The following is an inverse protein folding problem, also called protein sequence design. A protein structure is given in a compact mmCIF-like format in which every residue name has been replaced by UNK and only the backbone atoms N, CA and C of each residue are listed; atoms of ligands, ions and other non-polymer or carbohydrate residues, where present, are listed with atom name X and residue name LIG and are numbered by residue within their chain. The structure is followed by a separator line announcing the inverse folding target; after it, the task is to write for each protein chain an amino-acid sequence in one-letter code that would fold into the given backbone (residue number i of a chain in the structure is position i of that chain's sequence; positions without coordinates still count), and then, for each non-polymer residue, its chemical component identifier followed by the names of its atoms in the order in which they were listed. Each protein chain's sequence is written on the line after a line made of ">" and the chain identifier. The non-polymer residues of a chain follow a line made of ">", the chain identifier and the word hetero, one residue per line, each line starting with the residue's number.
data_IF_412922951446
#
_entry.id   IF_412922951446
#
_cell.length_a   1.000
_cell.length_b   1.000
_cell.length_c   1.000
_cell.angle_alpha   90.00
_cell.angle_beta   90.00
_cell.angle_gamma   90.00
#
_symmetry.space_group_name_H-M   'P 1'
#
loop_
_entity.id
_entity.type
_entity.pdbx_description
1 polymer ?
#
# COMPACT_ATOMS: atom_id res chain seq x y z
N UNK A 1 -22.09 11.53 2.22
CA UNK A 1 -22.57 10.30 4.09
C UNK A 1 -23.44 8.80 3.74
N UNK A 2 -24.55 8.82 4.05
CA UNK A 2 -25.26 8.17 3.02
C UNK A 2 -24.89 6.52 2.60
N UNK A 3 -24.91 7.43 0.51
CA UNK A 3 -23.62 6.16 0.11
C UNK A 3 -22.67 5.65 0.39
N UNK A 4 -21.94 6.88 1.42
CA UNK A 4 -20.57 5.75 1.82
C UNK A 4 -20.73 4.62 2.75
N UNK A 5 -21.17 5.16 3.56
CA UNK A 5 -21.77 3.95 4.63
C UNK A 5 -22.69 2.80 4.14
N UNK A 6 -23.46 3.03 2.94
CA UNK A 6 -24.19 1.80 2.47
C UNK A 6 -22.49 0.76 1.27
N UNK A 7 -22.18 1.77 0.46
CA UNK A 7 -20.67 1.42 0.38
C UNK A 7 -19.71 0.33 1.16
N UNK A 8 -19.60 0.86 2.09
CA UNK A 8 -18.88 0.08 3.38
C UNK A 8 -19.65 -0.88 3.98
N UNK A 9 -20.89 -0.64 3.84
CA UNK A 9 -21.63 -2.12 4.72
C UNK A 9 -21.84 -2.94 3.71
N UNK A 10 -21.89 -2.66 1.93
CA UNK A 10 -22.51 -3.72 0.86
C UNK A 10 -20.66 -4.26 0.88
N UNK A 11 -20.10 -3.43 0.82
CA UNK A 11 -18.46 -3.81 1.27
C UNK A 11 -17.84 -5.23 2.21
N UNK A 12 -17.91 -4.88 3.05
CA UNK A 12 -17.82 -5.69 4.22
C UNK A 12 -18.44 -6.98 4.45
N UNK A 13 -19.91 -6.61 3.56
CA UNK A 13 -20.63 -7.83 3.71
C UNK A 13 -20.36 -9.43 2.64
N UNK A 14 -19.55 -8.51 1.90
CA UNK A 14 -18.79 -8.88 0.63
C UNK A 14 -17.46 -9.36 0.84
N UNK A 15 -16.81 -9.15 1.57
CA UNK A 15 -15.64 -9.59 2.06
C UNK A 15 -15.37 -10.43 3.50
N UNK A 16 -16.52 -10.08 4.14
CA UNK A 16 -16.78 -11.07 5.44
C UNK A 16 -16.56 -12.49 4.83
N UNK A 17 -17.24 -12.81 3.54
CA UNK A 17 -17.51 -13.78 3.48
C UNK A 17 -16.67 -15.34 3.24
N UNK A 18 -15.55 -15.46 4.10
CA UNK A 18 -14.03 -16.35 3.59
C UNK A 18 -12.63 -16.37 2.49
N UNK A 19 -11.86 -15.79 3.55
CA UNK A 19 -10.42 -16.21 3.19
C UNK A 19 -9.93 -17.25 2.41
N UNK A 20 -9.89 -17.46 0.96
CA UNK A 20 -8.83 -18.98 0.70
C UNK A 20 -7.65 -18.94 0.08
N UNK A 21 -6.93 -19.12 1.02
CA UNK A 21 -5.15 -18.76 0.67
C UNK A 21 -5.14 -20.62 -0.48
N UNK A 22 -4.69 -20.26 -1.59
CA UNK A 22 -3.97 -21.41 -2.27
C UNK A 22 -2.89 -21.07 -2.95
N UNK A 23 -1.59 -21.87 -3.08
CA UNK A 23 0.11 -21.55 -3.61
C UNK A 23 -0.19 -22.75 -4.97
N UNK A 24 0.63 -22.82 -5.94
CA UNK A 24 1.41 -22.90 -6.33
C UNK A 24 2.15 -22.54 -7.51
N UNK A 25 3.30 -22.79 -7.88
CA UNK A 25 4.28 -21.83 -9.16
C UNK A 25 5.18 -23.15 -9.79
N UNK A 26 5.41 -23.08 -10.76
CA UNK A 26 5.92 -23.67 -11.61
C UNK A 26 7.30 -23.00 -12.50
N UNK A 27 8.22 -23.46 -13.19
CA UNK A 27 9.12 -22.54 -13.76
C UNK A 27 8.66 -22.97 -15.14
N UNK A 28 9.17 -22.82 -16.67
CA UNK A 28 10.88 -22.34 -17.06
C UNK A 28 11.04 -21.84 -18.37
N UNK A 29 12.16 -20.61 -18.27
CA UNK A 29 12.80 -20.54 -19.53
C UNK A 29 12.45 -19.81 -20.83
N UNK A 30 12.84 -18.72 -20.86
CA UNK A 30 14.07 -18.00 -22.13
C UNK A 30 14.57 -19.04 -23.17
N UNK A 31 14.87 -17.83 -24.19
CA UNK A 31 15.66 -17.28 -24.68
C UNK A 31 15.87 -16.08 -25.47
N UNK A 32 16.64 -15.26 -25.86
CA UNK A 32 17.48 -14.27 -26.61
C UNK A 32 16.58 -13.70 -27.77
N UNK A 33 17.26 -12.51 -28.67
CA UNK A 33 18.41 -11.28 -29.13
C UNK A 33 17.76 -10.04 -29.31
N UNK A 34 18.12 -9.17 -29.55
CA UNK A 34 19.71 -8.10 -28.97
C UNK A 34 19.02 -6.79 -30.28
N UNK A 35 19.63 -5.86 -29.86
CA UNK A 35 20.63 -5.25 -29.33
C UNK A 35 20.75 -3.68 -28.71
N UNK A 36 20.68 -2.71 -28.22
CA UNK A 36 21.04 -1.16 -28.35
C UNK A 36 21.59 -0.70 -26.74
N UNK A 37 22.59 0.24 -26.83
CA UNK A 37 23.05 0.69 -25.55
C UNK A 37 23.23 -0.52 -24.10
N UNK A 38 24.52 -0.67 -24.36
CA UNK A 38 24.37 -2.27 -23.40
C UNK A 38 23.46 -2.31 -22.39
N UNK A 39 22.03 -3.15 -23.39
CA UNK A 39 20.75 -3.60 -22.10
C UNK A 39 21.77 -4.32 -20.86
N UNK A 40 22.87 -5.56 -20.97
CA UNK A 40 23.30 -6.39 -20.17
C UNK A 40 23.70 -5.34 -19.27
N UNK A 41 24.35 -4.10 -18.93
CA UNK A 41 24.70 -3.90 -17.83
C UNK A 41 23.60 -2.75 -17.71
N UNK A 42 22.32 -2.31 -17.86
CA UNK A 42 21.60 -1.69 -17.23
C UNK A 42 20.70 -2.89 -16.73
N UNK A 43 20.38 -3.96 -17.42
CA UNK A 43 19.58 -5.21 -17.06
C UNK A 43 20.08 -6.27 -15.92
N UNK A 44 21.18 -5.86 -15.81
CA UNK A 44 22.10 -6.46 -14.74
C UNK A 44 22.73 -4.87 -13.85
N UNK A 45 22.04 -4.34 -13.19
CA UNK A 45 22.01 -2.90 -12.80
C UNK A 45 20.27 -3.34 -12.05
N UNK A 46 19.38 -3.82 -12.87
CA UNK A 46 18.02 -3.93 -12.84
C UNK A 46 17.79 -4.72 -12.36
N UNK A 47 18.28 -6.34 -12.50
CA UNK A 47 18.31 -7.72 -11.70
C UNK A 47 19.10 -7.37 -10.41
N UNK A 48 19.89 -6.53 -9.94
CA UNK A 48 21.00 -6.91 -8.70
C UNK A 48 19.72 -5.75 -7.89
N UNK A 49 18.81 -4.78 -8.52
CA UNK A 49 17.57 -4.13 -7.72
C UNK A 49 16.57 -4.99 -7.40
N UNK A 50 16.47 -5.77 -8.63
CA UNK A 50 15.26 -6.89 -8.76
C UNK A 50 15.35 -7.69 -7.44
N UNK A 51 16.35 -8.68 -7.75
CA UNK A 51 17.33 -9.32 -6.61
C UNK A 51 17.04 -8.80 -5.21
N UNK A 52 17.83 -7.50 -5.26
CA UNK A 52 17.09 -6.37 -3.83
C UNK A 52 15.58 -6.72 -3.66
N UNK A 53 14.83 -6.30 -4.15
CA UNK A 53 13.80 -6.06 -4.01
C UNK A 53 13.18 -7.24 -3.92
N UNK A 54 13.49 -8.18 -4.52
CA UNK A 54 12.92 -9.85 -4.49
C UNK A 54 13.59 -10.59 -3.45
N UNK A 55 14.73 -9.78 -2.33
CA UNK A 55 15.45 -10.45 -1.21
C UNK A 55 14.33 -9.78 0.02
N UNK A 56 14.09 -8.46 -0.64
CA UNK A 56 12.99 -7.73 0.43
C UNK A 56 11.80 -8.47 0.07
N UNK A 57 11.14 -8.96 -1.13
CA UNK A 57 9.71 -9.70 -1.41
C UNK A 57 9.96 -11.11 -0.96
N UNK A 58 10.40 -11.60 -0.37
CA UNK A 58 11.54 -13.30 -0.44
C UNK A 58 11.56 -13.27 1.75
N UNK A 59 11.08 -12.20 1.97
CA UNK A 59 10.48 -11.69 3.25
C UNK A 59 8.86 -12.29 3.32
N UNK A 60 8.51 -13.00 2.36
CA UNK A 60 7.11 -13.01 2.42
C UNK A 60 7.17 -14.61 3.17
N UNK A 61 8.62 -15.35 2.77
CA UNK A 61 8.60 -16.38 3.92
C UNK A 61 8.57 -16.35 5.15
N UNK A 62 8.11 -14.79 5.71
CA UNK A 62 7.88 -14.96 6.93
C UNK A 62 6.36 -15.75 7.27
N UNK A 63 5.17 -15.81 6.48
CA UNK A 63 4.23 -16.09 6.23
C UNK A 63 4.28 -17.76 6.63
N UNK A 64 5.34 -18.97 6.12
CA UNK A 64 5.78 -19.71 6.63
C UNK A 64 6.71 -20.12 7.16
N UNK A 65 6.09 -19.21 8.63
CA UNK A 65 7.11 -19.33 9.74
C UNK A 65 6.67 -18.53 11.03
N UNK A 66 6.29 -17.61 11.08
CA UNK A 66 5.91 -16.69 12.20
C UNK A 66 5.06 -17.78 12.96
N UNK A 67 5.60 -18.11 14.42
CA UNK A 67 4.70 -18.57 15.05
C UNK A 67 4.10 -17.75 15.68
N UNK A 68 2.58 -17.44 15.82
CA UNK A 68 1.48 -16.49 16.62
C UNK A 68 1.88 -16.40 17.98
N UNK A 69 1.89 -17.64 18.85
CA UNK A 69 1.92 -17.43 19.91
C UNK A 69 3.32 -16.78 20.66
N UNK A 70 4.48 -17.09 19.95
CA UNK A 70 5.78 -16.34 19.98
C UNK A 70 5.11 -14.76 19.81
N UNK A 71 5.22 -14.26 18.87
CA UNK A 71 4.55 -13.16 19.02
C UNK A 71 3.25 -12.52 19.55
N UNK A 72 2.55 -13.28 20.34
CA UNK A 72 1.85 -12.71 21.33
C UNK A 72 2.96 -12.48 22.45
N UNK A 73 3.01 -13.83 23.10
CA UNK A 73 4.02 -13.80 24.10
C UNK A 73 5.48 -12.19 24.08
N UNK A 74 5.89 -12.08 22.50
CA UNK A 74 7.21 -10.81 22.78
C UNK A 74 6.06 -9.72 23.00
N UNK A 75 4.88 -9.51 22.47
CA UNK A 75 4.07 -8.46 22.58
C UNK A 75 3.32 -7.72 24.00
N UNK A 76 3.23 -9.03 24.80
CA UNK A 76 2.74 -9.27 25.94
C UNK A 76 4.38 -8.21 27.12
N UNK A 77 5.61 -8.60 26.43
CA UNK A 77 6.76 -8.55 27.20
C UNK A 77 7.65 -6.64 27.06
N UNK A 78 6.74 -6.34 25.88
CA UNK A 78 7.26 -4.96 24.99
C UNK A 78 5.93 -4.47 25.74
N UNK A 79 4.83 -4.38 25.95
CA UNK A 79 3.87 -3.66 26.33
C UNK A 79 4.24 -3.68 27.80
N UNK A 80 4.48 -4.68 29.05
CA UNK A 80 5.57 -4.10 30.21
C UNK A 80 6.33 -3.67 29.83
N UNK A 81 7.19 -3.61 28.87
CA UNK A 81 8.49 -2.65 28.97
C UNK A 81 7.91 -0.81 28.49
N UNK A 82 6.58 -1.23 27.47
CA UNK A 82 6.31 0.39 27.61
C UNK A 82 5.51 1.29 28.68
N UNK A 83 4.83 0.56 29.15
CA UNK A 83 4.16 1.13 30.57
C UNK A 83 5.21 1.26 31.46
N UNK A 84 6.45 0.22 31.52
CA UNK A 84 7.47 1.44 32.37
C UNK A 84 7.97 2.68 32.07
N UNK A 85 8.29 2.90 30.79
CA UNK A 85 9.07 3.51 29.72
C UNK A 85 8.00 4.75 30.31
N UNK A 86 6.49 4.78 29.97
CA UNK A 86 5.25 6.08 30.54
C UNK A 86 5.76 6.29 31.23
N UNK A 87 5.61 5.27 32.44
CA UNK A 87 5.60 5.52 34.11
C UNK A 87 6.72 6.40 33.95
N UNK A 88 7.64 6.10 34.12
CA UNK A 88 8.78 6.89 34.34
C UNK A 88 9.40 8.42 33.58
N UNK A 89 7.92 9.07 32.61
CA UNK A 89 7.87 10.12 31.94
C UNK A 89 9.39 9.91 31.00
N UNK A 90 9.39 8.92 30.13
CA UNK A 90 10.50 8.60 29.47
C UNK A 90 9.83 8.76 27.89
N UNK A 91 8.50 9.06 27.70
CA UNK A 91 7.85 9.07 26.72
C UNK A 91 7.50 10.71 26.28
N UNK A 92 7.18 10.73 25.03
CA UNK A 92 6.52 12.14 24.99
C UNK A 92 6.06 11.94 23.04
N UNK A 93 4.62 12.85 22.59
CA UNK A 93 4.07 12.79 21.32
C UNK A 93 4.72 14.31 20.66
N UNK A 94 5.30 14.51 20.15
CA UNK A 94 5.62 15.22 19.42
C UNK A 94 4.43 15.95 18.28
N UNK A 95 5.18 17.16 17.64
CA UNK A 95 3.97 18.18 16.93
C UNK A 95 3.03 17.47 15.90
N UNK A 96 3.84 16.31 15.30
CA UNK A 96 2.54 15.28 14.21
C UNK A 96 2.23 14.24 14.86
N UNK A 97 2.40 14.24 16.39
CA UNK A 97 1.32 12.94 17.07
C UNK A 97 2.45 11.67 16.90
N UNK A 98 3.36 11.88 16.99
CA UNK A 98 4.34 10.41 17.06
C UNK A 98 4.89 10.41 17.98
N UNK A 99 5.28 9.17 18.48
CA UNK A 99 5.78 8.99 19.88
C UNK A 99 7.13 9.09 20.11
N UNK A 100 7.68 9.35 20.54
CA UNK A 100 9.09 9.85 20.70
C UNK A 100 9.65 8.87 22.66
N UNK A 101 10.70 8.20 22.35
CA UNK A 101 11.25 7.73 23.27
C UNK A 101 12.61 8.02 23.58
N UNK A 102 12.97 8.60 24.90
CA UNK A 102 14.07 9.23 25.58
C UNK A 102 15.18 8.22 25.80
N UNK A 103 16.05 8.30 25.29
CA UNK A 103 16.81 7.55 25.15
C UNK A 103 17.76 6.74 26.42
N UNK A 104 17.66 7.60 27.61
CA UNK A 104 17.53 6.66 29.00
C UNK A 104 16.08 5.93 29.43
N UNK A 105 15.55 5.82 28.29
CA UNK A 105 14.70 4.47 28.89
C UNK A 105 15.39 3.10 28.53
N UNK A 106 16.47 2.88 27.84
CA UNK A 106 17.37 1.53 27.75
C UNK A 106 17.58 0.88 29.17
N UNK A 107 17.59 2.07 30.04
CA UNK A 107 18.09 1.71 31.50
C UNK A 107 16.80 0.98 32.00
N UNK A 108 15.58 0.59 31.34
CA UNK A 108 14.41 0.01 32.16
C UNK A 108 14.18 -1.44 31.43
N UNK A 109 15.25 -1.38 30.56
CA UNK A 109 15.06 -2.82 29.97
C UNK A 109 15.90 -3.96 30.12
N UNK A 110 15.34 -4.91 30.57
CA UNK A 110 16.33 -6.10 30.99
C UNK A 110 17.84 -6.45 30.00
N UNK A 111 17.66 -5.82 29.15
CA UNK A 111 18.87 -6.73 27.73
C UNK A 111 18.58 -5.39 26.77
N UNK A 112 19.71 -5.38 25.58
CA UNK A 112 19.57 -4.56 24.73
C UNK A 112 18.63 -5.33 23.65
N UNK A 113 18.65 -6.45 23.30
CA UNK A 113 17.65 -7.05 22.07
C UNK A 113 16.35 -6.78 22.46
N UNK A 114 15.87 -6.72 24.04
CA UNK A 114 14.60 -6.31 24.69
C UNK A 114 14.44 -4.92 24.16
N UNK A 115 15.39 -3.70 24.29
CA UNK A 115 15.19 -2.19 23.99
C UNK A 115 15.01 -2.28 22.53
N UNK A 116 15.82 -2.64 22.12
CA UNK A 116 15.74 -2.79 20.00
C UNK A 116 14.85 -2.93 19.57
N UNK A 117 14.13 -4.28 20.08
CA UNK A 117 12.65 -4.49 19.56
C UNK A 117 11.40 -4.20 19.73
N UNK A 118 11.69 -3.07 21.03
CA UNK A 118 10.39 -1.80 21.70
C UNK A 118 10.76 -0.72 20.64
N UNK A 119 12.32 -0.38 20.59
CA UNK A 119 11.87 0.66 19.32
C UNK A 119 11.63 0.23 18.02
N UNK A 120 11.50 -0.39 17.69
CA UNK A 120 11.31 -1.41 16.46
C UNK A 120 9.29 -1.84 16.59
N UNK A 121 8.92 -2.00 17.55
CA UNK A 121 7.45 -1.63 17.62
C UNK A 121 7.35 -0.29 18.75
N UNK A 122 7.60 0.64 18.74
CA UNK A 122 7.24 2.07 18.36
C UNK A 122 7.56 2.96 17.31
N UNK A 123 8.32 2.28 16.16
CA UNK A 123 8.71 2.55 14.57
C UNK A 123 7.48 2.22 14.10
N UNK A 124 6.59 1.17 14.32
CA UNK A 124 5.68 0.50 13.30
C UNK A 124 4.67 1.15 14.02
N UNK A 125 4.58 1.16 15.45
CA UNK A 125 3.14 2.05 15.61
C UNK A 125 3.34 3.83 15.09
N UNK A 126 4.40 4.28 14.91
CA UNK A 126 4.62 5.46 14.21
C UNK A 126 4.05 5.73 12.82
N UNK A 127 5.05 4.22 12.16
CA UNK A 127 4.17 4.33 10.68
C UNK A 127 2.74 4.01 10.35
N UNK A 128 2.07 3.41 11.59
CA UNK A 128 0.69 3.17 11.42
C UNK A 128 0.19 4.45 11.60
N UNK A 129 0.77 5.46 12.33
CA UNK A 129 -0.15 7.08 12.85
C UNK A 129 0.33 8.05 11.67
N UNK A 130 1.45 7.74 11.08
CA UNK A 130 1.99 8.77 9.73
C UNK A 130 0.74 8.09 8.27
N UNK A 131 0.94 6.80 8.24
CA UNK A 131 0.24 6.36 6.80
C UNK A 131 -1.23 6.59 7.18
N UNK A 132 -1.74 6.23 8.87
CA UNK A 132 -3.31 6.99 9.03
C UNK A 132 -3.97 5.55 9.30
N UNK A 133 -5.29 5.83 10.34
CA UNK A 133 -6.01 4.73 11.04
C UNK A 133 -5.54 3.87 12.34
N UNK A 134 -4.54 4.72 12.73
CA UNK A 134 -4.31 4.73 13.89
C UNK A 134 -4.05 5.95 15.00
N UNK A 135 -3.72 6.69 15.74
CA UNK A 135 -3.55 7.50 16.47
C UNK A 135 -3.11 6.88 18.04
N UNK A 136 -2.14 7.79 18.80
CA UNK A 136 -1.93 7.21 20.35
C UNK A 136 -2.98 8.11 21.24
N UNK A 137 -3.04 7.28 22.18
CA UNK A 137 -3.92 8.25 23.32
C UNK A 137 -3.22 8.73 24.20
N UNK A 138 -4.11 9.62 25.34
CA UNK A 138 -3.39 10.53 26.38
C UNK A 138 -2.51 9.41 27.52
N UNK A 139 -2.12 8.52 27.33
CA UNK A 139 -1.72 7.34 28.17
C UNK A 139 -0.65 6.54 27.25
N UNK A 140 -0.38 7.44 25.64
CA UNK A 140 0.39 6.50 25.11
C UNK A 140 0.29 5.41 24.15
N UNK A 141 -1.30 4.96 24.87
CA UNK A 141 -1.33 3.63 23.48
C UNK A 141 -1.37 3.38 22.06
N UNK A 142 -1.03 2.59 21.63
CA UNK A 142 -1.71 3.09 20.51
C UNK A 142 -2.76 2.57 20.27
N UNK A 143 -4.06 3.39 19.58
CA UNK A 143 -5.83 2.95 19.47
C UNK A 143 -5.84 2.90 17.85
N UNK A 144 -6.39 2.43 17.72
CA UNK A 144 -6.58 1.84 16.33
C UNK A 144 -7.96 2.56 15.95
N UNK A 145 -8.30 3.48 14.87
CA UNK A 145 -9.33 3.65 14.84
C UNK A 145 -10.84 2.78 13.90
N UNK A 146 -12.02 3.46 14.13
CA UNK A 146 -12.72 2.80 13.31
C UNK A 146 -12.75 3.08 12.09
N UNK A 147 -13.35 2.00 11.37
CA UNK A 147 -12.94 2.08 10.12
C UNK A 147 -13.48 3.35 8.83
N UNK A 148 -14.85 4.21 9.45
CA UNK A 148 -14.94 5.39 9.02
C UNK A 148 -14.55 5.99 9.56
N UNK A 149 -13.43 6.16 10.86
CA UNK A 149 -12.15 7.41 10.71
C UNK A 149 -11.36 7.40 10.02
N UNK A 150 -10.97 5.93 10.29
CA UNK A 150 -9.60 5.74 9.39
C UNK A 150 -9.17 5.94 8.16
N UNK A 151 -10.26 5.38 7.40
CA UNK A 151 -10.60 6.07 6.11
C UNK A 151 -10.92 7.60 5.99
N UNK A 152 -11.41 8.44 7.07
CA UNK A 152 -10.80 9.76 6.67
C UNK A 152 -9.64 10.17 6.87
N UNK A 153 -9.17 9.67 8.77
CA UNK A 153 -7.80 10.18 9.01
C UNK A 153 -6.63 9.94 7.20
N UNK A 154 -6.77 8.90 6.94
CA UNK A 154 -5.79 8.27 6.03
C UNK A 154 -5.92 9.01 4.83
N UNK A 155 -7.65 9.54 4.26
CA UNK A 155 -7.64 10.60 3.30
C UNK A 155 -7.39 11.81 3.47
N UNK A 156 -7.35 12.39 5.05
CA UNK A 156 -6.62 13.70 4.67
C UNK A 156 -5.58 13.60 5.01
N UNK A 157 -4.20 12.60 5.49
CA UNK A 157 -3.04 12.65 5.49
C UNK A 157 -2.48 12.15 3.80
N UNK A 158 -3.44 11.36 3.16
CA UNK A 158 -3.13 11.31 1.71
C UNK A 158 -3.56 13.26 0.98
N UNK A 159 -4.24 14.03 1.51
CA UNK A 159 -4.31 15.14 0.89
C UNK A 159 -3.69 16.11 1.08
N UNK A 160 -2.90 15.92 2.25
CA UNK A 160 -1.46 16.74 2.59
C UNK A 160 -0.78 16.20 1.99
N UNK A 161 -0.17 14.64 1.81
CA UNK A 161 0.75 14.58 1.03
C UNK A 161 0.82 14.97 -0.27
N UNK A 162 -0.02 15.23 -1.04
CA UNK A 162 -0.76 15.25 -2.47
C UNK A 162 -0.57 16.78 -2.49
N UNK A 163 -0.56 17.65 -1.56
CA UNK A 163 -0.42 18.99 -1.19
C UNK A 163 1.01 19.43 -1.51
N UNK A 164 1.91 18.81 -0.55
CA UNK A 164 3.30 19.06 -0.41
C UNK A 164 3.82 18.63 -1.46
N UNK A 165 3.84 17.50 -2.37
CA UNK A 165 4.20 17.25 -3.11
C UNK A 165 4.17 17.64 -4.44
N UNK A 166 2.73 18.24 -4.91
CA UNK A 166 2.44 19.06 -5.60
C UNK A 166 3.21 20.30 -5.79
N UNK A 167 3.43 21.23 -4.79
CA UNK A 167 4.13 21.95 -4.50
C UNK A 167 5.98 22.31 -4.80
N UNK A 168 6.56 20.63 -4.59
CA UNK A 168 7.78 20.89 -5.22
C UNK A 168 7.89 20.35 -6.31
N UNK A 169 6.68 19.62 -7.18
CA UNK A 169 6.70 19.41 -8.39
C UNK A 169 6.71 20.55 -9.06
N UNK A 170 6.19 21.77 -8.70
CA UNK A 170 6.12 23.17 -9.32
C UNK A 170 7.70 23.97 -9.61
N UNK A 171 8.77 23.26 -8.72
CA UNK A 171 10.29 23.61 -9.23
C UNK A 171 10.81 22.34 -10.27
N UNK A 172 10.18 21.53 -10.46
CA UNK A 172 10.68 20.71 -11.75
C UNK A 172 11.08 21.19 -12.86
N UNK A 173 12.01 21.07 -13.37
CA UNK A 173 12.88 22.24 -14.35
C UNK A 173 11.59 21.90 -15.48
N UNK A 174 11.12 23.34 -15.88
CA UNK A 174 10.35 23.17 -17.86
C UNK A 174 11.99 23.20 -18.43
N UNK A 175 12.49 22.20 -18.51
CA UNK A 175 13.96 21.89 -19.90
C UNK A 175 13.50 21.31 -21.05
N UNK A 176 12.92 21.96 -21.57
CA UNK A 176 12.76 21.69 -22.81
C UNK A 176 13.57 20.75 -23.88
N UNK A 177 12.62 19.51 -24.14
CA UNK A 177 12.84 19.06 -25.39
C UNK A 177 11.55 18.29 -25.99
N UNK A 178 10.21 19.15 -25.81
CA UNK A 178 9.26 18.64 -26.11
C UNK A 178 9.21 17.85 -27.57
N UNK A 179 9.56 16.78 -27.72
CA UNK A 179 8.83 16.35 -29.26
C UNK A 179 7.95 16.33 -29.77
N UNK A 180 7.12 17.41 -30.36
CA UNK A 180 5.47 17.06 -30.63
C UNK A 180 4.99 16.01 -30.81
N UNK A 181 3.71 15.81 -30.46
CA UNK A 181 3.03 14.16 -30.84
C UNK A 181 3.29 13.06 -30.26
N UNK A 182 4.35 12.89 -29.28
CA UNK A 182 4.21 11.90 -28.16
C UNK A 182 3.20 11.88 -27.04
N UNK A 183 2.92 10.67 -26.66
CA UNK A 183 2.04 10.74 -25.66
C UNK A 183 2.93 10.85 -24.12
N UNK A 184 2.50 10.85 -22.83
CA UNK A 184 3.72 10.92 -22.14
C UNK A 184 4.06 9.57 -21.49
N UNK A 185 4.85 9.07 -20.74
CA UNK A 185 5.32 8.08 -20.10
C UNK A 185 4.67 7.53 -19.13
N UNK A 186 4.23 6.29 -18.87
CA UNK A 186 3.58 5.83 -17.82
C UNK A 186 4.33 4.87 -17.48
N UNK A 187 5.05 4.71 -16.16
CA UNK A 187 5.56 3.43 -15.40
C UNK A 187 4.30 2.81 -15.05
N UNK A 188 3.06 2.11 -15.71
CA UNK A 188 2.20 1.43 -14.87
C UNK A 188 2.58 0.36 -13.77
N UNK A 189 3.05 -0.22 -14.18
CA UNK A 189 3.73 -1.50 -13.61
C UNK A 189 5.08 -0.92 -12.21
N UNK A 190 5.94 -0.18 -12.20
CA UNK A 190 6.45 0.46 -11.20
C UNK A 190 5.61 1.36 -9.82
N UNK A 191 4.55 2.26 -10.63
CA UNK A 191 3.87 2.57 -9.97
C UNK A 191 3.00 1.82 -8.93
N UNK A 192 2.10 0.85 -9.54
CA UNK A 192 1.12 -0.54 -8.83
C UNK A 192 2.37 -1.49 -7.90
N UNK A 193 3.55 -1.80 -8.36
CA UNK A 193 4.37 -2.38 -7.58
C UNK A 193 4.74 -1.52 -6.29
N UNK A 194 4.94 -0.69 -6.50
CA UNK A 194 4.95 0.68 -4.92
C UNK A 194 3.96 0.51 -4.36
N UNK A 195 3.01 0.78 -5.14
CA UNK A 195 1.59 0.70 -4.47
C UNK A 195 1.31 -0.21 -3.46
N UNK A 196 1.42 -1.65 -4.53
CA UNK A 196 1.38 -3.22 -3.70
C UNK A 196 2.26 -2.99 -2.52
N UNK A 197 3.46 -3.03 -2.62
CA UNK A 197 3.88 -2.71 -1.41
C UNK A 197 3.76 -1.85 -0.03
N UNK A 198 3.45 -0.48 -0.27
CA UNK A 198 2.64 0.58 0.53
C UNK A 198 1.23 -0.80 1.30
N UNK A 199 0.89 -1.52 0.43
CA UNK A 199 -0.30 -2.54 1.32
C UNK A 199 0.22 -3.42 2.17
N UNK A 200 1.28 -3.83 1.27
CA UNK A 200 2.21 -5.26 1.97
C UNK A 200 2.50 -4.63 3.60
N UNK A 201 3.04 -3.63 3.31
CA UNK A 201 4.23 -2.92 4.22
C UNK A 201 2.94 -2.52 5.89
N UNK A 202 2.37 -1.68 5.45
CA UNK A 202 0.38 -1.50 5.94
C UNK A 202 0.49 -2.96 6.83
N UNK A 203 0.09 -3.83 6.49
CA UNK A 203 0.02 -5.62 6.73
C UNK A 203 0.22 -6.10 7.99
N UNK A 204 2.26 -5.78 7.50
CA UNK A 204 2.76 -6.46 8.49
C UNK A 204 3.12 -5.57 9.44
N UNK A 205 2.47 -4.46 9.36
CA UNK A 205 3.12 -3.21 10.64
C UNK A 205 1.53 -3.67 11.44
N UNK A 206 0.20 -3.63 10.64
CA UNK A 206 -0.73 -3.87 11.65
C UNK A 206 -1.18 -5.53 12.12
N UNK A 207 -0.34 -6.28 11.78
CA UNK A 207 0.28 -8.04 12.29
C UNK A 207 0.83 -7.82 13.19
N UNK A 208 2.11 -7.25 13.10
CA UNK A 208 2.76 -6.96 14.17
C UNK A 208 2.71 -6.40 15.55
N UNK A 209 1.55 -5.24 15.12
CA UNK A 209 0.84 -4.94 16.33
C UNK A 209 -0.32 -5.00 17.03
N UNK A 210 -1.30 -5.39 16.19
CA UNK A 210 -2.29 -6.22 16.53
C UNK A 210 -2.38 -7.75 16.92
N UNK A 211 -1.35 -8.67 17.06
CA UNK A 211 -0.75 -9.57 16.88
C UNK A 211 -1.93 -10.72 16.43
N UNK A 212 -2.98 -10.55 15.31
CA UNK A 212 -4.11 -11.31 14.85
C UNK A 212 -3.89 -10.68 13.05
N UNK A 213 -3.52 -11.95 12.37
CA UNK A 213 -3.56 -11.41 10.84
C UNK A 213 -5.69 -11.45 10.08
N UNK A 214 -6.60 -11.70 11.57
CA UNK A 214 -7.63 -11.70 10.56
C UNK A 214 -7.98 -9.65 11.12
N UNK A 215 -7.66 -8.99 12.17
CA UNK A 215 -7.61 -7.69 12.35
C UNK A 215 -7.02 -7.14 11.31
N UNK A 216 -5.21 -7.06 11.16
CA UNK A 216 -4.46 -6.89 9.63
C UNK A 216 -5.03 -6.64 8.58
N UNK A 217 -5.51 -7.84 8.19
CA UNK A 217 -6.62 -7.59 6.70
C UNK A 217 -7.78 -6.53 6.68
N UNK A 218 -8.13 -6.63 7.82
CA UNK A 218 -9.33 -5.80 8.09
C UNK A 218 -9.18 -4.17 8.34
N UNK A 219 -7.72 -4.00 9.22
CA UNK A 219 -7.43 -2.77 9.07
C UNK A 219 -5.97 -2.32 7.69
N UNK A 220 -6.25 -3.54 7.04
CA UNK A 220 -5.12 -3.32 5.42
C UNK A 220 -6.31 -2.60 4.22
N UNK A 221 -7.10 -3.47 4.75
CA UNK A 221 -8.38 -3.19 3.97
C UNK A 221 -9.08 -1.98 3.93
N UNK A 222 -9.35 -1.39 5.45
CA UNK A 222 -9.54 0.25 5.54
C UNK A 222 -8.46 0.80 4.80
N UNK A 223 -6.83 0.69 4.54
CA UNK A 223 -6.20 1.47 4.50
C UNK A 223 -6.26 1.51 2.67
N UNK A 224 -6.38 0.21 1.86
CA UNK A 224 -6.56 0.23 0.80
C UNK A 224 -7.79 0.71 0.02
N UNK A 225 -9.00 0.53 0.59
CA UNK A 225 -9.80 1.63 0.32
C UNK A 225 -10.14 3.17 0.35
N UNK A 226 -9.23 3.36 1.71
CA UNK A 226 -8.92 5.13 1.68
C UNK A 226 -8.24 5.38 0.17
N UNK A 227 -7.37 4.92 -0.09
CA UNK A 227 -6.35 4.92 -0.91
C UNK A 227 -6.87 4.91 -2.97
N UNK A 228 -7.79 3.89 -2.75
CA UNK A 228 -8.13 3.60 -4.49
C UNK A 228 -9.56 4.46 -4.52
N UNK A 229 -10.04 4.71 -3.37
CA UNK A 229 -11.81 5.20 -3.56
C UNK A 229 -11.58 7.24 -3.77
N UNK A 230 -12.72 7.44 -4.36
CA UNK A 230 -12.65 8.87 -4.48
C UNK A 230 -11.82 9.82 -3.44
N UNK A 231 -10.98 10.52 -3.80
CA UNK A 231 -9.91 11.91 -3.17
C UNK A 231 -8.94 11.05 -2.43
N UNK A 232 -8.55 9.71 -2.80
CA UNK A 232 -7.48 8.89 -2.50
C UNK A 232 -6.34 9.13 -3.20
N UNK A 233 -4.96 8.83 -2.65
CA UNK A 233 -3.46 8.97 -3.26
C UNK A 233 -3.65 7.86 -4.72
N UNK A 234 -4.47 7.22 -4.94
CA UNK A 234 -4.45 5.93 -6.18
C UNK A 234 -5.68 6.16 -7.00
N UNK A 235 -6.93 7.31 -6.40
CA UNK A 235 -7.88 7.85 -7.89
C UNK A 235 -7.38 8.00 -8.73
N UNK A 236 -6.35 7.01 -9.31
CA UNK A 236 -5.69 7.90 -10.65
C UNK A 236 -6.93 8.53 -12.24
N UNK A 237 -8.35 8.19 -11.87
CA UNK A 237 -9.22 9.05 -12.27
C UNK A 237 -9.62 10.26 -12.03
N UNK A 238 -9.70 11.05 -10.93
CA UNK A 238 -9.67 12.27 -10.74
C UNK A 238 -8.26 12.94 -10.08
N UNK A 239 -6.72 12.18 -9.79
CA UNK A 239 -5.72 12.60 -9.08
C UNK A 239 -5.29 13.73 -9.88
N UNK A 240 -4.70 14.72 -9.26
CA UNK A 240 -3.95 16.11 -10.38
C UNK A 240 -2.88 15.29 -11.00
N UNK A 241 -2.25 15.30 -12.33
CA UNK A 241 -1.72 14.93 -13.39
C UNK A 241 -1.77 13.79 -13.67
N UNK A 242 -3.19 13.23 -13.30
CA UNK A 242 -3.46 11.84 -13.87
C UNK A 242 -4.70 12.34 -14.92
N UNK A 243 -5.57 13.32 -13.87
CA UNK A 243 -6.68 13.60 -14.13
C UNK A 243 -6.60 14.44 -15.75
N UNK A 244 -8.20 14.20 -17.16
CA UNK A 244 -8.97 13.63 -16.74
C UNK A 244 -8.76 11.88 -16.78
N UNK A 245 -10.22 11.45 -16.80
CA UNK A 245 -9.69 9.74 -16.69
C UNK A 245 -9.48 9.19 -18.33
N UNK A 246 -10.01 10.17 -18.83
CA UNK A 246 -9.49 9.91 -20.68
C UNK A 246 -8.50 10.02 -20.87
N UNK A 247 -7.36 10.98 -19.97
CA UNK A 247 -6.03 11.03 -20.40
C UNK A 247 -5.33 10.04 -20.68
N UNK A 248 -4.21 9.87 -21.98
CA UNK A 248 -3.61 9.28 -22.66
C UNK A 248 -2.18 9.51 -22.26
N UNK A 249 -1.79 8.23 -22.06
CA UNK A 249 -0.17 7.65 -22.18
C UNK A 249 0.46 6.48 -23.09
N UNK A 250 1.82 6.38 -22.80
CA UNK A 250 2.40 5.61 -23.14
C UNK A 250 2.66 4.69 -22.38
N UNK A 251 1.96 3.36 -21.76
CA UNK A 251 2.05 3.10 -20.66
C UNK A 251 2.40 1.72 -20.51
N UNK A 252 3.85 1.60 -19.80
CA UNK A 252 4.32 0.28 -19.23
C UNK A 252 3.98 -0.88 -18.40
N UNK A 253 3.53 -1.72 -19.24
CA UNK A 253 2.90 -2.79 -18.16
C UNK A 253 4.40 -4.03 -17.89
N UNK A 254 3.98 -5.14 -16.93
CA UNK A 254 4.48 -6.45 -17.14
C UNK A 254 4.72 -7.21 -18.88
N UNK A 255 4.02 -7.16 -19.33
CA UNK A 255 3.60 -7.22 -20.24
C UNK A 255 3.96 -6.82 -21.92
N UNK A 256 4.13 -5.07 -21.35
CA UNK A 256 4.05 -4.13 -22.29
C UNK A 256 5.60 -3.25 -22.00
N UNK A 257 6.38 -3.87 -21.49
CA UNK A 257 7.32 -3.19 -20.92
C UNK A 257 8.91 -2.62 -22.17
N UNK A 258 8.70 -3.39 -23.28
CA UNK A 258 9.69 -2.96 -24.09
C UNK A 258 9.02 -1.96 -25.11
N UNK A 259 7.71 -1.99 -25.34
CA UNK A 259 6.97 -0.98 -26.56
C UNK A 259 6.28 -0.05 -26.09
N UNK A 260 5.65 -0.29 -24.87
CA UNK A 260 4.53 0.17 -23.99
C UNK A 260 3.50 0.20 -25.62
N UNK A 261 1.98 0.65 -24.64
CA UNK A 261 0.53 0.99 -25.03
C UNK A 261 -0.34 1.76 -24.85
N UNK A 262 -0.73 2.92 -25.91
CA UNK A 262 -1.72 3.96 -25.67
C UNK A 262 -3.30 3.35 -24.41
N UNK A 263 -2.94 3.44 -23.58
CA UNK A 263 -4.02 3.71 -22.55
C UNK A 263 -4.39 5.08 -21.62
N UNK A 264 -5.51 4.52 -20.81
CA UNK A 264 -6.30 6.06 -19.95
C UNK A 264 -5.67 5.91 -19.11
N UNK A 265 -5.90 7.12 -18.26
CA UNK A 265 -6.00 7.11 -16.96
C UNK A 265 -7.15 6.32 -16.18
N UNK A 266 -8.23 6.58 -17.08
CA UNK A 266 -9.11 5.45 -16.40
C UNK A 266 -8.74 3.74 -16.47
N UNK A 267 -8.23 3.44 -17.55
CA UNK A 267 -7.04 2.18 -17.67
C UNK A 267 -6.02 1.81 -16.15
N UNK A 268 -5.46 2.97 -16.19
CA UNK A 268 -4.92 2.82 -15.31
C UNK A 268 -5.37 2.78 -13.71
N UNK A 269 -6.25 3.59 -13.26
CA UNK A 269 -6.66 3.56 -11.62
C UNK A 269 -7.19 1.71 -11.81
N UNK A 270 -7.97 1.66 -13.06
CA UNK A 270 -8.71 0.18 -12.80
C UNK A 270 -7.87 -1.02 -12.80
N UNK A 271 -6.05 -0.83 -13.32
CA UNK A 271 -5.02 -1.91 -13.86
C UNK A 271 -4.40 -1.75 -11.32
N UNK A 272 -4.19 -0.53 -11.44
CA UNK A 272 -3.85 -0.25 -9.83
C UNK A 272 -5.01 -1.00 -8.82
N UNK A 273 -6.00 -0.69 -9.33
CA UNK A 273 -6.81 -1.21 -8.30
C UNK A 273 -6.85 -3.21 -8.46
N UNK A 274 -6.71 -3.39 -9.70
CA UNK A 274 -6.80 -5.45 -9.51
C UNK A 274 -5.32 -5.48 -8.92
N UNK A 275 -4.38 -5.27 -9.29
CA UNK A 275 -2.67 -5.21 -8.90
C UNK A 275 -2.50 -5.14 -7.31
N UNK A 276 -2.93 -4.08 -6.95
CA UNK A 276 -2.81 -4.11 -5.38
C UNK A 276 -3.92 -4.79 -4.73
N UNK A 277 -4.88 -4.85 -5.07
CA UNK A 277 -6.35 -5.52 -4.61
C UNK A 277 -6.41 -6.91 -4.09
N UNK A 278 -5.14 -7.52 -5.49
CA UNK A 278 -4.67 -8.98 -4.95
C UNK A 278 -4.18 -9.52 -3.82
N UNK A 279 -3.60 -8.79 -3.05
CA UNK A 279 -2.76 -8.98 -2.19
C UNK A 279 -3.88 -9.26 -0.58
N UNK A 280 -5.17 -8.88 -0.98
CA UNK A 280 -6.24 -9.01 -0.13
C UNK A 280 -7.52 -9.80 -0.29
N UNK A 281 -7.97 -9.64 -2.02
CA UNK A 281 -9.21 -10.06 -2.46
C UNK A 281 -8.82 -10.89 -3.73
N UNK A 282 -10.53 -11.60 -3.89
CA UNK A 282 -10.13 -12.63 -5.62
C UNK A 282 -10.70 -11.81 -6.44
N UNK A 283 -10.27 -12.29 -7.73
CA UNK A 283 -10.35 -11.35 -8.21
C UNK A 283 -12.11 -11.08 -9.03
N UNK A 284 -12.84 -12.46 -8.47
CA UNK A 284 -14.31 -12.07 -8.59
C UNK A 284 -15.23 -10.97 -7.66
N UNK A 285 -14.42 -11.12 -6.19
CA UNK A 285 -14.80 -10.04 -4.93
C UNK A 285 -14.08 -8.46 -5.93
N UNK A 286 -12.96 -8.40 -6.56
CA UNK A 286 -12.60 -6.52 -6.94
C UNK A 286 -13.51 -6.55 -8.11
N UNK A 287 -14.29 -7.37 -8.77
CA UNK A 287 -14.75 -7.07 -10.13
C UNK A 287 -16.38 -6.81 -9.10
N UNK A 288 -16.94 -7.41 -8.07
CA UNK A 288 -18.13 -6.65 -7.28
C UNK A 288 -17.47 -5.41 -6.51
N UNK A 289 -16.76 -5.28 -6.21
CA UNK A 289 -16.55 -3.85 -5.58
C UNK A 289 -15.95 -2.88 -7.10
N UNK A 290 -15.41 -3.18 -7.81
CA UNK A 290 -15.58 -2.24 -9.24
C UNK A 290 -16.76 -1.76 -9.70
N UNK A 291 -17.89 -2.86 -9.48
CA UNK A 291 -19.26 -2.68 -10.16
C UNK A 291 -19.66 -1.87 -8.97
N UNK A 292 -20.01 -2.08 -8.10
CA UNK A 292 -20.14 -0.81 -7.08
C UNK A 292 -19.82 0.26 -7.12
N UNK A 293 -18.68 0.85 -7.38
CA UNK A 293 -18.22 1.95 -7.19
C UNK A 293 -18.26 2.86 -8.34
N UNK A 294 -18.89 1.88 -9.84
CA UNK A 294 -18.92 2.39 -10.33
C UNK A 294 -20.35 3.35 -10.63
N UNK A 295 -21.16 2.11 -9.92
CA UNK A 295 -22.67 2.52 -9.99
C UNK A 295 -23.28 4.01 -9.09
N UNK A 296 -22.05 3.66 -7.91
CA UNK A 296 -22.30 4.60 -6.98
C UNK A 296 -22.10 6.04 -7.43
N UNK A 297 -20.41 6.21 -8.28
CA UNK A 297 -19.93 7.51 -8.51
C UNK A 297 -19.80 7.46 -10.31
N UNK A 298 -19.80 6.35 -11.60
CA UNK A 298 -20.29 7.26 -12.79
C UNK A 298 -21.39 6.45 -12.85
N UNK A 299 -22.60 6.07 -12.31
CA UNK A 299 -23.51 6.02 -12.35
C UNK A 299 -24.11 4.37 -13.49
N UNK A 300 -22.83 3.88 -13.57
CA UNK A 300 -22.95 2.52 -14.47
C UNK A 300 -21.81 1.33 -14.18
N UNK A 301 -22.61 0.74 -14.15
CA UNK A 301 -21.55 -1.22 -14.15
C UNK A 301 -19.87 -1.01 -14.76
N UNK A 302 -19.34 -1.78 -14.25
CA UNK A 302 -18.03 -1.51 -14.71
C UNK A 302 -18.02 -2.27 -16.04
N UNK A 303 -17.56 -1.77 -17.32
CA UNK A 303 -17.56 -1.89 -18.65
C UNK A 303 -16.39 -3.13 -19.16
N UNK A 304 -16.53 -4.10 -20.10
CA UNK A 304 -15.65 -5.52 -20.36
C UNK A 304 -14.65 -4.75 -20.38
N UNK A 305 -13.94 -3.71 -20.49
CA UNK A 305 -12.47 -2.61 -20.43
C UNK A 305 -12.27 -2.30 -19.30
N UNK A 306 -13.11 -2.01 -18.48
CA UNK A 306 -12.55 -2.13 -16.75
C UNK A 306 -12.18 -3.11 -16.03
N UNK A 307 -13.33 -3.99 -16.56
CA UNK A 307 -12.91 -5.64 -15.78
C UNK A 307 -11.64 -6.40 -16.60
N UNK A 308 -11.44 -5.80 -18.25
CA UNK A 308 -10.14 -6.71 -18.30
C UNK A 308 -8.91 -6.09 -17.87
N UNK A 309 -9.09 -4.45 -17.70
CA UNK A 309 -7.72 -3.66 -16.99
C UNK A 309 -7.64 -4.21 -15.47
N UNK A 310 -8.63 -4.29 -14.54
CA UNK A 310 -8.78 -4.89 -13.15
C UNK A 310 -7.95 -6.70 -13.50
N UNK A 311 -8.12 -7.25 -14.29
CA UNK A 311 -7.63 -8.62 -14.56
C UNK A 311 -6.19 -8.34 -14.97
N UNK A 312 -5.80 -7.88 -15.64
CA UNK A 312 -4.70 -7.41 -16.48
C UNK A 312 -3.83 -6.88 -14.78
N UNK A 313 -3.94 -6.04 -14.28
CA UNK A 313 -3.45 -5.54 -12.97
C UNK A 313 -3.36 -6.73 -11.98
N UNK A 314 -4.82 -7.85 -11.90
CA UNK A 314 -4.35 -8.94 -10.83
C UNK A 314 -3.50 -10.26 -11.45
N UNK A 315 -3.40 -10.17 -12.70
CA UNK A 315 -2.67 -11.26 -13.23
C UNK A 315 -1.03 -10.82 -13.09
N UNK A 316 -0.86 -9.63 -13.81
CA UNK A 316 0.40 -9.06 -13.70
C UNK A 316 1.01 -8.93 -12.03
N UNK A 317 0.04 -9.28 -11.04
CA UNK A 317 0.91 -8.54 -9.59
C UNK A 317 0.83 -10.09 -9.02
N UNK A 318 1.45 -10.55 -9.60
CA UNK A 318 1.79 -12.37 -9.35
C UNK A 318 3.28 -11.93 -9.25
#
# INVERSE_FOLDING_TARGET
>A
MKKLVLLLTAIILIFSVSPVFANSVTEEKLPITEDLTDPKELLDELRLKINNLENLTNQNALLDGVNIESLVNQNEILDELHKKVVKSGLVSLNEDGLIEIHASAEDLAVDKDLFDNYLFKMERSNYLVIVGGYNFDTDFNLVSLSNDEAIKDIQLKNQKKIQTNSLYSLKGNSSNFSTLNSLPVLNAIGIATKNKQEVQDYYVASLYIEGSGTAAVYKTTAFWVASVTNGGVWDYKSLAGYSPNTKQWNAYTRYSYTTGVTRTSEWFGNYNYGYTGRFLFSLSVLYAGGNFAGVLWGGHLDTALDQAAIKMGYDESI
#
